data_IF_788586970086
#
_entry.id   IF_788586970086
#
_cell.length_a   1.000
_cell.length_b   1.000
_cell.length_c   1.000
_cell.angle_alpha   90.00
_cell.angle_beta   90.00
_cell.angle_gamma   90.00
#
_symmetry.space_group_name_H-M   'P 1'
#
loop_
_entity.id
_entity.type
_entity.pdbx_description
1 polymer ?
#
# COMPACT_ATOMS: atom_id res chain seq x y z
N UNK A 1 -32.73 -3.24 -12.44
CA UNK A 1 -31.71 -3.89 -13.06
C UNK A 1 -30.59 -2.96 -13.53
N UNK A 2 -29.17 -3.25 -13.31
CA UNK A 2 -28.00 -2.16 -13.91
C UNK A 2 -27.82 -1.72 -15.17
N UNK A 3 -28.09 -0.35 -15.22
CA UNK A 3 -28.50 -0.19 -16.64
C UNK A 3 -27.35 -0.54 -17.73
N UNK A 4 -26.16 -0.74 -17.58
CA UNK A 4 -24.68 -0.67 -17.74
C UNK A 4 -24.59 -2.19 -18.20
N UNK A 5 -25.26 -3.69 -18.06
CA UNK A 5 -25.15 -5.28 -17.83
C UNK A 5 -24.88 -5.23 -19.66
N UNK A 6 -25.29 -4.45 -20.71
CA UNK A 6 -25.18 -4.80 -22.16
C UNK A 6 -23.97 -4.81 -22.05
N UNK A 7 -22.55 -4.14 -21.61
CA UNK A 7 -21.30 -3.50 -21.91
C UNK A 7 -20.60 -4.96 -21.27
N UNK A 8 -20.96 -5.30 -20.18
CA UNK A 8 -20.02 -6.57 -19.88
C UNK A 8 -20.11 -8.13 -20.31
N UNK A 9 -21.32 -7.89 -21.61
CA UNK A 9 -21.61 -8.93 -21.97
C UNK A 9 -21.45 -8.64 -23.70
N UNK A 10 -20.39 -7.67 -23.81
CA UNK A 10 -19.92 -7.63 -25.02
C UNK A 10 -18.69 -8.47 -25.43
N UNK A 11 -18.61 -8.26 -26.49
CA UNK A 11 -17.45 -9.90 -26.93
C UNK A 11 -15.67 -8.75 -26.72
N UNK A 12 -16.17 -7.37 -26.94
CA UNK A 12 -15.31 -6.59 -26.56
C UNK A 12 -14.43 -6.38 -24.74
N UNK A 13 -15.37 -6.54 -24.03
CA UNK A 13 -14.81 -6.84 -22.37
C UNK A 13 -14.90 -8.32 -22.10
N UNK A 14 -15.01 -9.39 -23.27
CA UNK A 14 -14.51 -10.99 -22.95
C UNK A 14 -13.38 -10.38 -22.99
N UNK A 15 -13.12 -9.91 -23.90
CA UNK A 15 -11.27 -10.54 -24.58
C UNK A 15 -10.68 -9.09 -23.84
N UNK A 16 -10.91 -8.36 -23.49
CA UNK A 16 -9.99 -7.23 -22.43
C UNK A 16 -10.21 -8.11 -21.07
N UNK A 17 -10.81 -8.62 -20.23
CA UNK A 17 -11.23 -9.48 -19.46
C UNK A 17 -10.05 -10.31 -19.19
N UNK A 18 -10.18 -11.28 -20.49
CA UNK A 18 -8.91 -12.55 -20.70
C UNK A 18 -7.81 -11.93 -20.89
N UNK A 19 -7.41 -10.77 -21.58
CA UNK A 19 -5.76 -10.35 -21.39
C UNK A 19 -5.58 -9.73 -20.01
N UNK A 20 -6.02 -8.97 -19.39
CA UNK A 20 -6.04 -8.66 -18.14
C UNK A 20 -5.86 -9.57 -17.23
N UNK A 21 -6.50 -10.78 -17.14
CA UNK A 21 -5.70 -12.03 -16.19
C UNK A 21 -4.91 -12.97 -16.63
N UNK A 22 -4.36 -12.54 -17.75
CA UNK A 22 -3.22 -13.34 -18.76
C UNK A 22 -2.14 -12.11 -18.45
N UNK A 23 -2.22 -10.80 -18.46
CA UNK A 23 -1.03 -10.32 -18.22
C UNK A 23 -0.73 -9.90 -16.59
N UNK A 24 -1.89 -10.16 -15.91
CA UNK A 24 -2.08 -9.78 -14.25
C UNK A 24 -2.83 -10.99 -13.42
N UNK A 25 -2.14 -12.19 -13.42
CA UNK A 25 -2.50 -13.52 -13.23
C UNK A 25 -2.44 -13.66 -11.41
N UNK A 26 -1.87 -12.49 -10.77
CA UNK A 26 -2.24 -12.57 -9.32
C UNK A 26 -3.32 -11.77 -8.91
N UNK A 27 -3.62 -11.71 -7.56
CA UNK A 27 -4.64 -10.68 -7.41
C UNK A 27 -3.24 -9.26 -6.59
N UNK A 28 -3.88 -8.05 -6.92
CA UNK A 28 -3.50 -7.71 -6.75
C UNK A 28 -3.23 -6.98 -5.33
N UNK A 29 -3.96 -7.00 -4.74
CA UNK A 29 -4.45 -7.07 -3.21
C UNK A 29 -3.34 -7.89 -2.64
N UNK A 30 -3.72 -9.51 -2.59
CA UNK A 30 -2.52 -10.23 -2.21
C UNK A 30 -1.03 -10.32 -2.54
N UNK A 31 -0.86 -9.63 -3.92
CA UNK A 31 0.55 -9.06 -4.39
C UNK A 31 1.31 -8.22 -3.59
N UNK A 32 0.38 -6.93 -3.36
CA UNK A 32 0.94 -6.15 -2.69
C UNK A 32 1.23 -6.91 -0.79
N UNK A 33 0.87 -7.77 -0.66
CA UNK A 33 1.09 -8.36 0.29
C UNK A 33 1.89 -9.35 0.48
N UNK A 34 3.12 -9.80 -0.66
CA UNK A 34 3.58 -10.68 -1.12
C UNK A 34 2.94 -12.19 -0.88
N UNK A 35 1.74 -12.52 -1.16
CA UNK A 35 1.05 -13.68 -1.43
C UNK A 35 0.92 -14.21 -3.03
N UNK A 36 0.84 -14.96 -3.13
CA UNK A 36 0.99 -15.91 -4.42
C UNK A 36 -0.57 -16.02 -4.61
N UNK A 37 -1.96 -15.07 -5.00
CA UNK A 37 -3.02 -15.68 -4.90
C UNK A 37 -3.50 -15.55 -6.54
N UNK A 38 -4.06 -16.80 -6.73
CA UNK A 38 -4.44 -16.30 -8.39
C UNK A 38 -5.98 -15.40 -8.32
N UNK A 39 -5.44 -14.16 -9.54
CA UNK A 39 -7.01 -13.73 -9.79
C UNK A 39 -8.10 -14.29 -10.65
N UNK A 40 -9.31 -14.17 -10.41
CA UNK A 40 -10.44 -14.93 -11.09
C UNK A 40 -11.03 -13.68 -11.56
N UNK A 41 -11.35 -12.12 -11.51
CA UNK A 41 -12.11 -11.33 -11.53
C UNK A 41 -10.82 -10.46 -11.95
N UNK A 42 -11.18 -9.39 -13.08
CA UNK A 42 -10.87 -8.26 -13.69
C UNK A 42 -11.89 -7.47 -13.00
N UNK A 43 -11.46 -6.32 -12.41
CA UNK A 43 -12.23 -5.43 -11.82
C UNK A 43 -11.65 -4.03 -12.16
N UNK A 44 -12.94 -2.96 -12.21
CA UNK A 44 -12.66 -1.35 -12.85
C UNK A 44 -11.91 -0.63 -11.32
N UNK A 45 -11.05 -0.46 -11.15
CA UNK A 45 -10.13 0.53 -10.32
C UNK A 45 -11.41 1.81 -9.95
N UNK A 46 -11.80 2.77 -11.14
CA UNK A 46 -12.78 3.45 -11.03
C UNK A 46 -14.19 3.11 -11.70
N UNK A 47 -14.99 3.46 -10.65
CA UNK A 47 -16.80 3.46 -11.43
C UNK A 47 -16.61 3.99 -12.74
N UNK A 48 -17.14 3.05 -13.47
CA UNK A 48 -17.40 3.76 -14.87
C UNK A 48 -18.49 4.71 -15.12
N UNK A 49 -19.67 4.19 -14.25
CA UNK A 49 -20.82 5.05 -14.15
C UNK A 49 -21.51 5.32 -15.67
N UNK A 50 -21.34 4.28 -16.13
CA UNK A 50 -22.05 4.53 -18.15
C UNK A 50 -21.22 4.68 -18.85
N UNK A 51 -19.86 5.73 -18.49
CA UNK A 51 -18.98 6.02 -19.42
C UNK A 51 -17.98 4.62 -20.20
N UNK A 52 -18.71 4.64 -21.44
CA UNK A 52 -18.09 3.39 -21.99
C UNK A 52 -16.05 3.55 -22.15
N UNK A 53 -15.70 4.70 -22.56
CA UNK A 53 -14.44 5.19 -22.71
C UNK A 53 -13.73 4.80 -21.82
N UNK A 54 -13.99 5.21 -20.34
CA UNK A 54 -13.62 4.35 -19.23
C UNK A 54 -14.13 3.16 -18.50
N UNK A 55 -15.15 2.79 -19.46
CA UNK A 55 -15.02 1.29 -19.07
C UNK A 55 -14.06 0.12 -19.59
N UNK A 56 -13.44 1.09 -21.23
CA UNK A 56 -13.29 -0.02 -22.10
C UNK A 56 -11.22 0.28 -21.91
N UNK A 57 -10.99 1.43 -20.98
CA UNK A 57 -9.93 1.69 -20.42
C UNK A 57 -9.27 0.55 -19.71
N UNK A 58 -7.86 -0.06 -20.87
CA UNK A 58 -7.31 -1.36 -19.94
C UNK A 58 -6.39 -0.94 -18.87
N UNK A 59 -5.80 0.63 -18.41
CA UNK A 59 -5.39 1.09 -17.26
C UNK A 59 -6.13 1.42 -16.13
N UNK A 60 -7.50 1.56 -16.35
CA UNK A 60 -8.67 1.31 -15.37
C UNK A 60 -9.07 -0.27 -15.40
N UNK A 61 -8.42 -1.18 -14.93
CA UNK A 61 -8.43 -2.63 -15.02
C UNK A 61 -7.31 -2.84 -13.51
N UNK A 62 -8.29 -3.58 -12.85
CA UNK A 62 -7.04 -4.35 -11.71
C UNK A 62 -7.24 -5.93 -11.71
N UNK A 63 -6.42 -6.86 -11.51
CA UNK A 63 -6.85 -8.45 -11.36
C UNK A 63 -6.86 -8.73 -10.07
N UNK A 64 -8.08 -9.36 -9.83
CA UNK A 64 -8.72 -9.88 -8.22
C UNK A 64 -8.81 -11.15 -7.83
N UNK A 65 -8.87 -11.71 -6.85
CA UNK A 65 -9.71 -13.05 -6.37
C UNK A 65 -10.56 -12.37 -5.95
N UNK A 66 -11.94 -13.51 -5.84
CA UNK A 66 -13.09 -13.12 -5.57
C UNK A 66 -13.56 -12.73 -4.31
N UNK A 67 -12.81 -13.56 -3.06
CA UNK A 67 -12.81 -12.47 -1.57
C UNK A 67 -12.43 -11.12 -1.88
N UNK A 68 -11.28 -10.55 -2.36
CA UNK A 68 -10.66 -9.06 -2.66
C UNK A 68 -11.39 -8.44 -3.09
N UNK A 69 -12.50 -8.79 -4.36
CA UNK A 69 -13.12 -8.33 -5.49
C UNK A 69 -14.13 -7.91 -4.18
N UNK A 70 -14.88 -8.51 -3.82
CA UNK A 70 -16.58 -8.25 -3.08
C UNK A 70 -15.77 -7.77 -2.05
N UNK A 71 -14.82 -7.49 -1.23
CA UNK A 71 -14.37 -6.51 0.00
C UNK A 71 -14.19 -5.06 -0.84
N UNK A 72 -13.46 -4.93 -1.85
CA UNK A 72 -13.25 -4.01 -2.81
C UNK A 72 -14.77 -2.96 -2.87
N UNK A 73 -14.93 -3.75 -3.58
CA UNK A 73 -16.72 -3.21 -3.95
C UNK A 73 -17.68 -2.84 -2.58
N UNK A 74 -17.26 -3.49 -1.76
CA UNK A 74 -17.95 -3.08 -0.21
C UNK A 74 -17.18 -2.19 -0.08
N UNK A 75 -15.91 -1.81 0.03
CA UNK A 75 -15.25 -0.94 0.25
C UNK A 75 -15.66 0.46 -0.18
N UNK A 76 -15.93 0.49 -1.80
CA UNK A 76 -16.21 1.42 -2.81
C UNK A 76 -17.39 1.86 -2.35
N UNK A 77 -18.80 1.21 -2.06
CA UNK A 77 -19.85 1.55 -1.54
C UNK A 77 -20.47 2.08 -0.06
N UNK A 78 -19.17 1.20 0.72
CA UNK A 78 -19.64 1.50 1.86
C UNK A 78 -18.35 3.02 2.66
N UNK A 79 -17.02 3.16 2.26
CA UNK A 79 -16.36 4.42 2.88
C UNK A 79 -16.84 5.51 1.85
N UNK A 80 -17.77 6.32 2.62
CA UNK A 80 -17.49 7.69 2.56
C UNK A 80 -16.57 8.31 3.65
N UNK A 81 -16.46 7.08 5.24
CA UNK A 81 -16.07 7.49 6.39
C UNK A 81 -14.84 6.39 6.45
N UNK A 82 -14.46 5.57 6.02
CA UNK A 82 -13.35 5.38 5.91
C UNK A 82 -12.48 3.64 7.55
N UNK A 83 -13.77 3.21 7.11
CA UNK A 83 -13.35 1.90 8.45
C UNK A 83 -13.44 0.73 7.47
N UNK A 84 -12.33 -0.01 6.71
CA UNK A 84 -12.12 -1.01 6.60
C UNK A 84 -12.56 -2.31 7.39
N UNK A 85 -13.54 -3.06 6.79
CA UNK A 85 -14.28 -4.19 7.63
C UNK A 85 -13.21 -5.22 7.26
N UNK A 86 -12.61 -6.29 8.42
CA UNK A 86 -12.03 -7.35 8.07
C UNK A 86 -11.12 -7.63 9.54
N UNK A 87 -11.20 -8.95 9.35
CA UNK A 87 -9.56 -9.23 10.63
C UNK A 87 -8.37 -9.85 9.75
N UNK A 88 -7.07 -9.61 10.01
CA UNK A 88 -6.36 -10.67 9.61
C UNK A 88 -6.00 -12.34 10.22
N UNK A 89 -5.46 -12.61 9.28
CA UNK A 89 -5.08 -14.09 9.55
C UNK A 89 -4.53 -14.67 11.22
N UNK A 90 -4.56 -13.32 11.67
CA UNK A 90 -4.37 -13.36 13.31
C UNK A 90 -5.89 -12.93 14.51
N UNK A 91 -6.32 -12.66 13.43
CA UNK A 91 -8.54 -12.56 13.81
C UNK A 91 -8.09 -10.61 14.55
N UNK A 92 -6.95 -10.05 14.04
CA UNK A 92 -7.09 -8.62 14.57
C UNK A 92 -7.24 -7.91 13.48
N UNK A 93 -8.25 -6.39 13.64
CA UNK A 93 -9.17 -5.77 12.24
C UNK A 93 -7.63 -5.24 11.26
N UNK A 94 -7.87 -5.31 10.30
CA UNK A 94 -7.16 -4.62 9.26
C UNK A 94 -6.93 -3.29 9.12
N UNK A 95 -8.13 -2.43 10.00
CA UNK A 95 -7.76 -0.96 10.19
C UNK A 95 -6.81 -0.89 11.32
N UNK A 96 -5.45 -0.11 10.77
CA UNK A 96 -4.91 0.39 12.25
C UNK A 96 -5.06 1.28 13.03
N UNK A 97 -6.04 2.11 12.69
CA UNK A 97 -6.87 3.43 13.73
C UNK A 97 -7.88 2.63 14.59
N UNK A 98 -8.21 1.10 14.16
CA UNK A 98 -8.56 0.57 14.87
C UNK A 98 -8.68 0.64 17.04
N UNK A 99 -9.35 0.73 17.39
CA UNK A 99 -8.92 0.90 19.20
C UNK A 99 -7.96 0.04 19.39
N UNK A 100 -8.41 -1.55 19.32
CA UNK A 100 -7.08 -2.77 19.04
C UNK A 100 -5.99 -2.57 18.74
N UNK A 101 -5.41 -1.40 17.98
CA UNK A 101 -4.09 -1.32 17.61
C UNK A 101 -3.62 0.00 18.29
N UNK A 102 -4.83 0.60 19.41
CA UNK A 102 -3.95 1.85 20.18
C UNK A 102 -3.37 1.60 21.65
N UNK A 103 -2.25 1.69 21.59
CA UNK A 103 -1.72 1.75 22.83
C UNK A 103 -2.39 2.27 24.44
N UNK A 104 -2.88 1.00 24.96
CA UNK A 104 -2.97 1.31 26.39
C UNK A 104 -2.20 2.12 26.90
N UNK A 105 -1.72 3.25 27.25
CA UNK A 105 -1.15 4.15 28.05
C UNK A 105 -0.01 5.24 27.52
N UNK A 106 -0.99 6.32 27.65
CA UNK A 106 -0.02 7.68 27.95
C UNK A 106 -0.70 7.61 29.70
N UNK A 107 -0.01 7.52 30.70
CA UNK A 107 0.11 8.50 31.73
C UNK A 107 0.17 8.01 32.71
N UNK A 108 1.33 8.60 33.31
CA UNK A 108 1.82 8.50 34.73
C UNK A 108 3.35 7.73 34.93
N UNK A 109 4.50 8.95 35.57
CA UNK A 109 5.74 7.98 35.56
C UNK A 109 6.22 8.43 37.26
N UNK A 110 6.99 7.81 37.19
CA UNK A 110 8.19 7.96 38.26
C UNK A 110 9.49 7.64 38.12
N UNK A 111 10.47 8.73 38.68
CA UNK A 111 12.19 8.15 38.75
C UNK A 111 12.37 6.81 37.94
N UNK A 112 14.08 7.15 37.45
CA UNK A 112 15.14 7.35 38.29
C UNK A 112 16.06 7.89 37.62
N UNK A 113 16.96 8.74 38.55
CA UNK A 113 18.36 9.82 38.12
C UNK A 113 19.54 9.39 37.73
N UNK A 114 20.01 9.83 36.64
CA UNK A 114 21.76 9.90 36.74
C UNK A 114 22.37 10.88 36.22
N UNK A 115 22.47 11.74 36.57
CA UNK A 115 23.21 12.80 36.75
C UNK A 115 25.06 12.13 36.34
N UNK A 116 25.56 12.84 35.19
CA UNK A 116 27.13 12.68 35.47
C UNK A 116 27.44 13.69 33.54
N UNK A 117 27.65 14.92 34.37
CA UNK A 117 28.33 15.68 34.42
C UNK A 117 28.96 16.30 32.97
N UNK A 118 29.17 17.41 32.26
CA UNK A 118 30.16 17.96 31.78
C UNK A 118 31.72 17.89 32.25
N UNK A 119 32.57 18.03 31.26
CA UNK A 119 33.68 18.67 31.23
C UNK A 119 34.02 19.01 30.33
N UNK A 120 34.36 20.61 30.08
CA UNK A 120 34.75 21.71 28.98
C UNK A 120 36.25 21.08 28.99
N UNK A 121 36.90 21.52 27.59
CA UNK A 121 37.72 22.52 27.16
C UNK A 121 39.01 22.13 27.35
N UNK A 122 39.94 22.00 26.56
CA UNK A 122 41.00 22.72 25.84
C UNK A 122 42.00 22.36 24.84
N UNK A 123 42.25 23.73 23.72
CA UNK A 123 43.38 23.79 23.46
C UNK A 123 43.70 23.48 21.90
N UNK A 124 43.41 24.02 21.13
CA UNK A 124 44.06 24.78 19.99
C UNK A 124 45.66 23.77 19.93
N UNK A 125 45.92 22.88 18.86
CA UNK A 125 47.63 23.26 17.85
C UNK A 125 47.17 23.12 16.68
N UNK A 126 47.51 24.14 15.92
CA UNK A 126 47.92 24.66 14.79
C UNK A 126 49.39 24.07 14.59
N UNK A 127 49.72 23.02 13.78
CA UNK A 127 51.08 23.47 13.03
C UNK A 127 51.38 22.81 12.07
N UNK A 128 51.18 23.79 10.76
CA UNK A 128 52.17 23.82 9.58
C UNK A 128 53.21 22.98 10.02
N UNK A 129 53.64 22.00 8.50
CA UNK A 129 54.14 22.49 7.28
C UNK A 129 55.32 20.87 6.86
N UNK A 130 56.39 21.34 6.23
CA UNK A 130 55.88 21.18 4.88
C UNK A 130 56.53 19.65 3.96
N UNK A 131 56.74 20.24 2.84
CA UNK A 131 57.61 19.26 1.66
C UNK A 131 57.75 17.96 1.30
N UNK A 132 58.12 17.07 0.31
CA UNK A 132 58.75 17.06 -0.96
C UNK A 132 59.41 16.34 -1.47
N UNK A 133 58.90 15.60 -2.80
CA UNK A 133 60.05 15.71 -3.88
C UNK A 133 59.86 14.39 -4.57
N UNK A 134 59.99 14.69 -6.27
CA UNK A 134 60.59 13.28 -7.36
C UNK A 134 59.30 13.39 -8.09
N UNK A 135 58.65 12.74 -9.55
CA UNK A 135 59.76 13.17 -10.57
C UNK A 135 59.88 11.77 -11.39
N UNK A 136 59.75 11.32 -12.14
CA UNK A 136 59.53 11.68 -13.33
C UNK A 136 59.38 10.80 -14.34
N UNK A 137 58.89 10.64 -15.65
CA UNK A 137 58.87 9.99 -16.93
C UNK A 137 57.88 10.58 -17.99
#
# INVERSE_FOLDING_TARGET
>A
MSLFKHLYNSARWKRMRARQLEAEPLCRMHEALHQLVQATVADHIKAHRGDEELFFDPENLQSLCKPCHDAHKQAQEHNANGILRGAGHDGRPLDLAHPWHQAVGQGMGAGEKSASALVEDRSLTFIRTPAKLGGGA
#
